data_IF_803579019580
#
_entry.id   IF_803579019580
#
_cell.length_a   1.000
_cell.length_b   1.000
_cell.length_c   1.000
_cell.angle_alpha   90.00
_cell.angle_beta   90.00
_cell.angle_gamma   90.00
#
_symmetry.space_group_name_H-M   'P 1'
#
loop_
_entity.id
_entity.type
_entity.pdbx_description
1 polymer ?
#
# COMPACT_ATOMS: atom_id res chain seq x y z
N UNK A 1 -6.03 9.76 -23.37
CA UNK A 1 -7.08 8.49 -23.02
C UNK A 1 -6.36 8.12 -22.15
N UNK A 2 -6.04 8.75 -21.07
CA UNK A 2 -5.20 8.09 -19.56
C UNK A 2 -5.40 6.47 -19.42
N UNK A 3 -4.58 5.85 -19.16
CA UNK A 3 -4.49 4.53 -18.92
C UNK A 3 -4.89 4.32 -17.51
N UNK A 4 -6.80 3.91 -17.01
CA UNK A 4 -7.16 3.68 -15.88
C UNK A 4 -5.74 2.89 -14.71
N UNK A 5 -5.41 1.88 -15.83
CA UNK A 5 -4.00 1.33 -14.59
C UNK A 5 -3.06 1.77 -14.03
N UNK A 6 -2.79 2.73 -14.96
CA UNK A 6 -1.44 3.64 -14.27
C UNK A 6 -2.05 4.33 -13.15
N UNK A 7 -2.86 4.88 -13.20
CA UNK A 7 -3.63 5.65 -11.82
C UNK A 7 -3.83 4.95 -11.17
N UNK A 8 -4.34 3.80 -10.83
CA UNK A 8 -4.23 2.77 -9.96
C UNK A 8 -2.48 2.15 -9.35
N UNK A 9 -2.05 2.33 -9.97
CA UNK A 9 -0.59 2.06 -9.82
C UNK A 9 -0.33 2.78 -9.32
N UNK A 10 -0.14 4.35 -9.57
CA UNK A 10 0.38 5.16 -8.58
C UNK A 10 -0.34 5.48 -7.12
N UNK A 11 -1.64 5.49 -7.22
CA UNK A 11 -2.45 5.38 -6.14
C UNK A 11 -1.89 4.18 -4.54
N UNK A 12 -1.53 3.01 -5.63
CA UNK A 12 -1.10 2.12 -4.73
C UNK A 12 0.04 2.27 -4.09
N UNK A 13 1.00 2.74 -4.71
CA UNK A 13 2.51 3.62 -4.57
C UNK A 13 2.50 4.17 -3.74
N UNK A 14 1.37 5.30 -3.22
CA UNK A 14 0.91 6.63 -2.33
C UNK A 14 0.95 6.37 -1.36
N UNK A 15 0.02 4.83 -0.94
CA UNK A 15 -0.69 4.14 -0.17
C UNK A 15 0.54 3.38 0.65
N UNK A 16 1.67 2.57 -0.22
CA UNK A 16 2.33 2.07 0.53
C UNK A 16 3.75 3.08 0.97
N UNK A 17 3.76 4.11 0.14
CA UNK A 17 4.87 5.11 0.59
C UNK A 17 4.25 5.74 2.18
N UNK A 18 2.91 6.33 2.27
CA UNK A 18 2.28 7.06 3.17
C UNK A 18 2.39 5.82 4.26
N UNK A 19 2.15 4.28 4.51
CA UNK A 19 2.19 3.65 5.44
C UNK A 19 3.39 3.50 5.79
N UNK A 20 4.47 3.26 5.33
CA UNK A 20 6.08 2.80 5.65
C UNK A 20 6.45 4.13 6.42
N UNK A 21 6.00 5.51 5.65
CA UNK A 21 6.55 6.66 6.41
C UNK A 21 5.93 7.09 7.97
N UNK A 22 4.24 6.41 7.76
CA UNK A 22 3.72 6.25 8.82
C UNK A 22 4.32 5.58 10.08
N UNK A 23 4.42 4.54 9.90
CA UNK A 23 5.18 3.33 11.00
C UNK A 23 6.68 3.85 11.10
N UNK A 24 7.53 4.43 10.46
CA UNK A 24 8.92 5.38 10.82
C UNK A 24 8.36 6.09 12.15
N UNK A 25 7.41 7.38 11.40
CA UNK A 25 7.10 8.56 12.40
C UNK A 25 6.96 7.77 13.53
N UNK A 26 5.92 6.69 13.69
CA UNK A 26 5.04 6.53 14.88
C UNK A 26 6.00 5.89 15.61
N UNK A 27 7.66 5.18 15.41
CA UNK A 27 8.55 4.55 15.64
C UNK A 27 9.24 5.57 16.42
N UNK A 28 9.75 6.30 15.64
CA UNK A 28 10.31 7.95 15.83
C UNK A 28 9.50 8.25 17.32
N UNK A 29 8.53 8.50 17.35
CA UNK A 29 7.46 9.39 18.56
C UNK A 29 8.19 8.55 19.65
N UNK A 30 7.34 6.81 19.45
CA UNK A 30 7.42 6.17 20.68
C UNK A 30 9.00 6.14 21.27
N UNK A 31 9.76 6.31 20.77
CA UNK A 31 11.36 5.85 21.39
C UNK A 31 11.80 7.27 21.63
N UNK A 32 10.91 8.69 21.56
CA UNK A 32 11.38 9.93 22.20
C UNK A 32 10.26 10.13 23.25
N UNK A 33 9.07 9.56 23.57
CA UNK A 33 8.01 9.70 24.18
C UNK A 33 7.73 8.45 25.19
N UNK A 34 8.18 7.62 25.41
CA UNK A 34 8.36 6.45 25.80
C UNK A 34 7.30 6.50 27.05
N UNK A 35 6.69 7.58 28.00
CA UNK A 35 5.78 7.45 28.76
C UNK A 35 4.54 8.21 28.06
N UNK A 36 3.87 8.30 27.05
CA UNK A 36 2.98 8.95 26.37
C UNK A 36 2.20 7.73 26.01
N UNK A 37 1.13 7.48 26.54
CA UNK A 37 0.08 6.68 25.49
C UNK A 37 -0.27 6.94 24.38
N UNK A 38 0.25 6.68 23.43
CA UNK A 38 -0.18 7.25 21.92
C UNK A 38 -1.66 6.02 21.92
N UNK A 39 -2.59 6.67 21.82
CA UNK A 39 -4.01 5.96 21.40
C UNK A 39 -3.90 5.13 20.08
N UNK A 40 -4.00 3.49 20.11
CA UNK A 40 -3.95 2.85 18.91
C UNK A 40 -4.16 3.50 17.49
N UNK A 41 -3.49 3.51 17.05
CA UNK A 41 -4.06 3.72 14.97
C UNK A 41 -5.44 3.10 14.79
N UNK A 42 -6.22 3.96 14.80
CA UNK A 42 -7.32 3.11 14.09
C UNK A 42 -7.56 2.82 12.73
N UNK A 43 -6.17 2.88 11.97
CA UNK A 43 -6.03 1.84 10.99
C UNK A 43 -5.30 1.25 10.76
N UNK A 44 -4.73 0.54 12.23
CA UNK A 44 -3.83 -0.11 12.42
C UNK A 44 -4.58 -1.53 12.94
N UNK A 45 -5.84 -1.77 12.93
CA UNK A 45 -7.31 -2.46 13.15
C UNK A 45 -7.98 -2.46 12.05
N UNK A 46 -7.95 -1.50 10.57
CA UNK A 46 -8.80 -1.47 9.81
C UNK A 46 -7.80 -2.67 8.23
N UNK A 47 -8.63 -3.87 8.24
CA UNK A 47 -8.54 -4.75 7.96
C UNK A 47 -9.32 -4.49 6.33
N UNK A 48 -9.67 -3.67 6.38
CA UNK A 48 -10.75 -3.20 5.34
C UNK A 48 -9.83 -3.12 3.89
N UNK A 49 -8.68 -3.20 3.98
CA UNK A 49 -7.61 -3.64 2.75
C UNK A 49 -7.79 -5.11 2.73
N UNK A 50 -7.62 -5.85 3.58
CA UNK A 50 -7.70 -7.37 3.60
C UNK A 50 -8.67 -8.12 3.33
N UNK A 51 -9.82 -7.64 3.02
CA UNK A 51 -11.35 -7.88 2.50
C UNK A 51 -10.81 -7.71 0.90
N UNK A 52 -10.05 -6.76 0.64
CA UNK A 52 -9.57 -6.81 -1.31
C UNK A 52 -8.91 -7.99 -1.71
N UNK A 53 -9.31 -8.44 -2.46
CA UNK A 53 -9.19 -9.60 -2.75
C UNK A 53 -7.63 -8.69 -3.73
N UNK A 54 -6.57 -9.04 -3.34
CA UNK A 54 -5.50 -8.47 -3.92
C UNK A 54 -5.00 -10.13 -4.92
N UNK A 55 -5.33 -9.68 -6.16
CA UNK A 55 -5.37 -11.14 -7.24
C UNK A 55 -3.92 -11.32 -7.00
N UNK A 56 -3.67 -12.81 -6.70
CA UNK A 56 -2.35 -13.52 -6.48
C UNK A 56 -1.86 -13.37 -8.28
N UNK A 57 -1.16 -13.28 -8.87
CA UNK A 57 -0.06 -13.15 -9.58
C UNK A 57 -0.98 -13.22 -10.79
N UNK A 58 -1.19 -11.89 -11.64
CA UNK A 58 -1.53 -11.36 -12.88
C UNK A 58 -0.80 -12.08 -13.56
N UNK A 59 -0.74 -13.15 -14.34
CA UNK A 59 0.46 -13.23 -15.28
C UNK A 59 -0.27 -12.73 -16.36
N UNK A 60 1.77 -12.12 -16.57
CA UNK A 60 1.71 -11.26 -17.83
C UNK A 60 1.33 -12.27 -19.06
N UNK A 61 0.63 -12.17 -19.97
CA UNK A 61 0.96 -12.58 -21.11
C UNK A 61 1.68 -12.42 -21.99
N UNK A 62 2.95 -13.11 -21.75
CA UNK A 62 3.93 -13.99 -22.45
C UNK A 62 3.55 -13.94 -24.13
N UNK A 63 2.50 -13.91 -24.24
CA UNK A 63 1.93 -14.23 -25.98
C UNK A 63 3.41 -13.02 -27.19
N UNK A 64 4.00 -13.82 -27.50
CA UNK A 64 4.70 -13.06 -29.09
C UNK A 64 3.70 -12.62 -30.10
N UNK A 65 3.63 -11.13 -30.15
CA UNK A 65 2.67 -10.62 -31.56
C UNK A 65 2.60 -11.68 -32.88
N UNK A 66 1.76 -12.26 -32.87
CA UNK A 66 1.91 -12.43 -34.65
C UNK A 66 2.74 -11.98 -35.57
N UNK A 67 3.64 -12.96 -35.92
CA UNK A 67 4.71 -12.12 -37.50
C UNK A 67 4.04 -11.73 -38.45
N UNK A 68 3.62 -11.16 -39.25
CA UNK A 68 2.98 -11.07 -40.48
C UNK A 68 4.18 -10.57 -41.55
#
# INVERSE_FOLDING_TARGET
>A
MEAPSFKLHLERMGQINYEYMYRVALAHFRARFPKLEIEEDPYATLPEDDNVPMEVEVLFDDSDPPVA
#
